data_IF_058045306067
#
_entry.id   IF_058045306067
#
_cell.length_a   1.000
_cell.length_b   1.000
_cell.length_c   1.000
_cell.angle_alpha   90.00
_cell.angle_beta   90.00
_cell.angle_gamma   90.00
#
_symmetry.space_group_name_H-M   'P 1'
#
loop_
_entity.id
_entity.type
_entity.pdbx_description
1 polymer ?
#
# COMPACT_ATOMS: atom_id res chain seq x y z
N UNK A 1 13.14 -30.44 8.09
CA UNK A 1 11.67 -31.07 8.63
C UNK A 1 11.09 -29.78 9.65
N UNK A 2 10.91 -28.81 8.68
CA UNK A 2 9.66 -27.34 9.02
C UNK A 2 8.32 -28.16 8.84
N UNK A 3 7.42 -28.46 9.57
CA UNK A 3 6.05 -28.93 9.68
C UNK A 3 5.45 -28.48 11.30
N UNK A 4 5.75 -26.85 11.19
CA UNK A 4 3.98 -26.85 11.95
C UNK A 4 3.65 -25.31 11.48
N UNK A 5 2.81 -25.07 10.19
CA UNK A 5 2.34 -23.80 9.68
C UNK A 5 0.80 -23.42 10.84
N UNK A 6 1.49 -22.87 11.86
CA UNK A 6 0.57 -22.63 12.68
C UNK A 6 0.25 -21.06 11.86
N UNK A 7 -0.94 -21.28 11.01
CA UNK A 7 -1.40 -20.41 9.92
C UNK A 7 -2.42 -19.39 11.16
N UNK A 8 -2.25 -18.22 11.66
CA UNK A 8 -2.52 -17.65 12.26
C UNK A 8 -4.35 -17.39 11.99
N UNK A 9 -5.78 -17.54 12.91
CA UNK A 9 -6.75 -17.60 12.14
C UNK A 9 -6.75 -15.92 12.24
N UNK A 10 -7.42 -15.71 10.99
CA UNK A 10 -7.80 -14.22 10.39
C UNK A 10 -9.31 -13.77 10.39
N UNK A 11 -9.86 -12.59 10.55
CA UNK A 11 -11.59 -12.49 10.15
C UNK A 11 -11.12 -11.92 8.64
N UNK A 12 -11.65 -12.01 7.92
CA UNK A 12 -11.65 -11.48 6.32
C UNK A 12 -12.91 -10.53 5.74
N UNK A 13 -12.80 -9.58 5.30
CA UNK A 13 -13.91 -8.67 4.65
C UNK A 13 -13.50 -7.62 4.05
N UNK A 14 -14.66 -7.19 3.75
CA UNK A 14 -14.32 -5.58 3.10
C UNK A 14 -14.90 -4.71 3.44
N UNK A 15 -14.75 -3.49 3.30
CA UNK A 15 -15.29 -2.54 4.10
C UNK A 15 -15.36 -1.42 2.84
N UNK A 16 -16.63 -0.46 2.97
CA UNK A 16 -16.74 0.30 1.69
C UNK A 16 -16.71 1.87 1.95
N UNK A 17 -16.01 2.22 1.04
CA UNK A 17 -15.68 3.69 1.25
C UNK A 17 -16.14 3.75 0.04
N UNK A 18 -17.97 4.89 0.23
CA UNK A 18 -18.65 5.13 -1.11
C UNK A 18 -18.95 3.65 -2.04
N UNK A 19 -18.30 3.77 -3.13
CA UNK A 19 -17.98 2.51 -4.20
C UNK A 19 -16.99 1.85 -4.47
N UNK A 20 -16.19 2.24 -3.49
CA UNK A 20 -14.63 1.15 -3.51
C UNK A 20 -14.84 0.50 -2.30
N UNK A 21 -14.72 -0.74 -2.55
CA UNK A 21 -14.58 -1.85 -1.51
C UNK A 21 -13.59 -2.45 -1.22
N UNK A 22 -13.06 -2.04 -0.26
CA UNK A 22 -11.68 -2.42 0.57
C UNK A 22 -11.72 -4.17 1.25
N UNK A 23 -10.85 -4.36 0.45
CA UNK A 23 -10.54 -6.31 1.23
C UNK A 23 -9.50 -5.82 2.14
N UNK A 24 -9.86 -6.45 3.61
CA UNK A 24 -8.99 -6.54 4.47
C UNK A 24 -8.87 -7.91 5.45
N UNK A 25 -7.68 -8.11 6.05
CA UNK A 25 -7.69 -9.24 7.15
C UNK A 25 -6.94 -8.34 8.61
N UNK A 26 -8.13 -9.44 9.54
CA UNK A 26 -8.07 -8.83 11.14
C UNK A 26 -6.96 -10.08 11.66
N UNK A 27 -6.18 -9.87 12.19
CA UNK A 27 -5.61 -10.44 12.65
C UNK A 27 -5.26 -10.93 14.09
N UNK A 28 -6.03 -10.53 14.78
CA UNK A 28 -5.80 -10.94 16.43
C UNK A 28 -7.02 -10.60 17.42
N UNK A 29 -6.92 -11.05 18.54
CA UNK A 29 -8.03 -10.85 19.63
C UNK A 29 -8.43 -9.58 19.46
N UNK A 30 -9.64 -9.46 19.59
CA UNK A 30 -10.53 -7.88 19.48
C UNK A 30 -10.26 -7.60 20.80
N UNK A 31 -9.67 -7.55 21.67
CA UNK A 31 -9.37 -6.57 22.68
C UNK A 31 -7.47 -6.27 23.09
N UNK A 32 -6.78 -6.66 21.65
CA UNK A 32 -5.47 -6.35 21.57
C UNK A 32 -5.74 -5.18 20.90
N UNK A 33 -3.94 -4.72 21.15
CA UNK A 33 -4.20 -3.30 20.41
C UNK A 33 -3.91 -3.00 18.87
N UNK A 34 -5.30 -2.47 18.24
CA UNK A 34 -5.47 -2.39 16.46
C UNK A 34 -4.06 -1.56 16.20
N UNK A 35 -3.62 -2.33 15.04
CA UNK A 35 -2.28 -1.63 14.45
C UNK A 35 -2.72 -2.08 12.98
N UNK A 36 -3.00 -0.54 12.00
CA UNK A 36 -3.31 -0.51 10.81
C UNK A 36 -2.02 -0.65 9.70
N UNK A 37 -1.91 -1.96 9.01
CA UNK A 37 -0.77 -1.96 8.42
C UNK A 37 -0.76 -1.69 6.75
N UNK A 38 0.03 -0.39 5.98
CA UNK A 38 -0.60 0.50 5.05
C UNK A 38 0.71 -0.22 3.84
N UNK A 39 0.21 -0.64 2.56
CA UNK A 39 1.07 -1.10 1.63
C UNK A 39 1.77 -0.11 1.03
N UNK A 40 3.05 -0.47 0.57
CA UNK A 40 3.15 0.28 -0.77
C UNK A 40 2.45 0.01 -2.02
N UNK A 41 3.15 0.77 -2.80
CA UNK A 41 2.43 0.85 -4.59
C UNK A 41 2.56 -0.57 -4.90
N UNK A 42 1.59 -1.22 -5.34
CA UNK A 42 1.34 -2.47 -5.63
C UNK A 42 1.80 -3.67 -5.08
N UNK A 43 1.59 -3.49 -3.61
CA UNK A 43 2.31 -4.24 -2.59
C UNK A 43 0.37 -4.35 -2.45
N UNK A 44 0.59 -5.67 -1.60
CA UNK A 44 -0.74 -6.74 -1.64
C UNK A 44 -0.79 -7.20 0.05
N UNK A 45 -1.67 -7.27 0.64
CA UNK A 45 -1.90 -7.84 2.23
C UNK A 45 -1.19 -8.59 2.46
N UNK A 46 -1.12 -9.59 1.48
CA UNK A 46 -0.39 -10.79 1.91
C UNK A 46 1.21 -11.06 1.83
N UNK A 47 1.78 -9.52 1.33
CA UNK A 47 3.03 -9.36 0.96
C UNK A 47 4.03 -8.53 2.64
N UNK A 48 2.87 -8.62 3.44
CA UNK A 48 3.63 -8.57 4.84
C UNK A 48 4.28 -10.01 5.05
N UNK A 49 5.41 -9.68 6.00
CA UNK A 49 6.12 -10.90 6.74
C UNK A 49 5.43 -11.65 7.14
N UNK A 50 4.87 -12.57 7.48
CA UNK A 50 4.15 -13.95 8.86
C UNK A 50 5.01 -13.31 9.93
N UNK A 51 6.38 -13.66 9.88
CA UNK A 51 6.77 -12.94 11.11
C UNK A 51 6.33 -12.20 11.59
N UNK A 52 6.22 -10.71 11.05
CA UNK A 52 6.45 -9.41 11.66
C UNK A 52 4.38 -9.63 11.96
N UNK A 53 3.63 -9.99 11.32
CA UNK A 53 2.36 -9.94 12.20
C UNK A 53 2.34 -11.18 13.62
N UNK A 54 2.68 -12.38 13.28
CA UNK A 54 3.27 -13.30 14.63
C UNK A 54 3.79 -12.51 15.64
N UNK A 55 5.29 -11.46 15.47
CA UNK A 55 5.30 -10.63 16.51
C UNK A 55 4.37 -9.30 17.01
N UNK A 56 3.86 -9.37 16.17
CA UNK A 56 3.22 -8.20 16.38
C UNK A 56 1.54 -8.52 17.57
N UNK A 57 1.27 -9.71 17.47
CA UNK A 57 0.55 -10.71 17.51
C UNK A 57 0.70 -11.12 18.98
N UNK A 58 2.16 -11.51 19.38
CA UNK A 58 3.15 -12.15 20.38
C UNK A 58 3.14 -10.90 21.21
N UNK A 59 3.14 -9.63 20.73
CA UNK A 59 3.18 -8.53 21.67
C UNK A 59 1.90 -7.56 21.71
N UNK A 60 0.90 -7.98 22.12
CA UNK A 60 -0.28 -8.00 22.13
C UNK A 60 -0.96 -6.80 21.56
N UNK A 61 -0.53 -6.80 19.92
CA UNK A 61 -1.54 -6.55 18.84
C UNK A 61 -2.18 -6.92 18.24
N UNK A 62 -3.41 -6.04 17.10
CA UNK A 62 -3.92 -6.82 16.67
C UNK A 62 -3.76 -6.51 15.18
N UNK A 63 -3.38 -6.87 14.14
CA UNK A 63 -2.51 -6.33 13.06
C UNK A 63 -4.19 -6.38 12.58
N UNK A 64 -4.62 -5.27 11.53
CA UNK A 64 -5.46 -5.10 10.49
C UNK A 64 -4.27 -5.03 9.02
N UNK A 65 -4.22 -5.64 7.92
CA UNK A 65 -3.92 -5.22 7.10
C UNK A 65 -4.73 -5.32 5.76
N UNK A 66 -4.50 -4.71 4.97
CA UNK A 66 -5.95 -4.77 3.89
C UNK A 66 -5.03 -4.55 2.36
N UNK A 67 -5.82 -4.56 0.93
CA UNK A 67 -5.77 -4.42 0.41
C UNK A 67 -5.76 -2.60 -0.23
N UNK A 68 -4.91 -2.02 -0.86
CA UNK A 68 -5.46 -0.78 -1.42
C UNK A 68 -6.08 -0.83 -2.65
N UNK A 69 -7.13 0.24 -2.91
CA UNK A 69 -7.66 0.26 -4.48
C UNK A 69 -6.40 0.05 -5.65
N UNK A 70 -7.28 -0.74 -6.48
CA UNK A 70 -6.01 -1.33 -7.23
C UNK A 70 -5.14 -2.05 -7.31
N UNK A 71 -5.73 -2.36 -5.84
CA UNK A 71 -4.77 -3.77 -5.26
C UNK A 71 -5.45 -4.81 -4.95
N UNK A 72 -4.68 -6.36 -5.15
CA UNK A 72 -5.29 -7.76 -4.17
C UNK A 72 -6.74 -7.96 -4.71
N UNK A 73 -7.49 -7.70 -3.64
CA UNK A 73 -8.84 -8.52 -3.71
C UNK A 73 -10.09 -7.04 -3.65
N UNK A 74 -9.68 -5.83 -3.05
CA UNK A 74 -10.39 -4.37 -3.39
C UNK A 74 -10.71 -4.06 -4.87
N UNK A 75 -11.40 -2.84 -4.84
CA UNK A 75 -11.74 -2.35 -6.28
C UNK A 75 -11.13 -1.97 -6.94
N UNK A 76 -10.85 -2.41 -8.54
CA UNK A 76 -10.55 -1.53 -9.66
C UNK A 76 -10.87 -0.71 -9.88
N UNK A 77 -10.26 0.81 -10.19
CA UNK A 77 -10.74 1.54 -10.59
C UNK A 77 -10.89 1.74 -11.83
N UNK A 78 -11.26 1.78 -12.49
CA UNK A 78 -11.68 1.32 -14.43
C UNK A 78 -11.62 2.93 -14.56
N UNK A 79 -10.56 2.80 -15.90
CA UNK A 79 -9.96 3.79 -16.07
C UNK A 79 -10.28 3.85 -17.58
N UNK A 80 -10.99 5.06 -18.35
CA UNK A 80 -11.21 5.33 -19.24
C UNK A 80 -10.33 5.27 -20.79
N UNK A 81 -8.79 5.25 -19.78
CA UNK A 81 -7.92 5.54 -20.23
C UNK A 81 -6.98 4.75 -21.11
N UNK A 82 -7.38 3.45 -20.97
CA UNK A 82 -6.44 2.35 -21.41
C UNK A 82 -6.53 1.77 -22.78
N UNK A 83 -6.41 2.65 -23.65
CA UNK A 83 -6.10 2.06 -24.88
C UNK A 83 -4.59 2.61 -24.74
N UNK A 84 -3.81 1.86 -25.28
CA UNK A 84 -2.17 1.98 -25.29
C UNK A 84 -1.17 3.16 -25.72
N UNK A 85 -2.13 4.35 -26.40
CA UNK A 85 -1.64 4.87 -27.06
C UNK A 85 -2.42 6.08 -26.15
N UNK A 86 -3.22 5.81 -26.29
CA UNK A 86 -3.35 7.23 -24.80
C UNK A 86 -3.15 7.26 -23.30
N UNK A 87 -2.47 6.56 -23.47
CA UNK A 87 -1.35 6.03 -22.04
C UNK A 87 -0.29 6.22 -22.39
N UNK A 88 0.42 6.06 -23.49
CA UNK A 88 1.88 7.09 -23.18
C UNK A 88 2.01 8.21 -23.48
N UNK A 89 0.88 8.90 -24.16
CA UNK A 89 0.73 10.41 -24.03
C UNK A 89 0.50 11.06 -22.79
N UNK A 90 -0.45 10.06 -22.06
CA UNK A 90 -1.05 10.68 -20.47
C UNK A 90 0.49 10.48 -19.96
N UNK A 91 1.23 9.27 -19.99
CA UNK A 91 2.18 9.67 -19.15
C UNK A 91 3.37 10.65 -19.49
N UNK A 92 3.83 10.76 -20.77
CA UNK A 92 4.54 11.72 -21.21
C UNK A 92 4.15 13.29 -20.57
N UNK A 93 2.54 13.93 -20.71
CA UNK A 93 1.80 14.61 -20.16
C UNK A 93 1.92 14.52 -18.38
N UNK A 94 2.01 13.51 -18.09
CA UNK A 94 1.87 13.84 -16.44
C UNK A 94 3.51 13.91 -16.03
N UNK A 95 4.46 13.64 -16.34
CA UNK A 95 5.82 14.09 -16.74
C UNK A 95 6.02 15.21 -16.86
N UNK A 96 5.73 15.92 -17.94
CA UNK A 96 5.97 17.74 -18.31
C UNK A 96 5.32 18.05 -17.01
N UNK A 97 3.82 17.94 -16.82
CA UNK A 97 2.68 18.65 -15.38
C UNK A 97 3.78 18.48 -14.23
N UNK A 98 4.50 17.37 -13.77
CA UNK A 98 5.21 16.98 -12.47
C UNK A 98 6.67 18.30 -12.61
N UNK A 99 7.17 17.83 -13.96
CA UNK A 99 8.38 18.91 -13.92
C UNK A 99 8.27 20.34 -13.64
N UNK A 100 6.76 20.60 -14.69
CA UNK A 100 6.14 22.05 -14.11
C UNK A 100 5.28 22.56 -12.97
N UNK A 101 5.64 21.56 -11.94
CA UNK A 101 4.63 21.73 -10.75
C UNK A 101 2.62 21.88 -11.27
N UNK A 102 2.73 21.57 -12.18
CA UNK A 102 1.09 21.38 -12.47
C UNK A 102 0.01 20.43 -11.71
N UNK A 103 -0.68 20.76 -11.43
CA UNK A 103 -1.60 19.56 -11.01
C UNK A 103 -1.66 18.33 -11.70
N UNK A 104 -1.37 17.21 -11.38
CA UNK A 104 -1.91 15.97 -12.56
C UNK A 104 -3.02 15.48 -12.51
N UNK A 105 -3.56 15.09 -12.97
CA UNK A 105 -5.18 14.65 -13.19
C UNK A 105 -5.03 13.25 -12.38
N UNK A 106 -5.49 12.69 -11.56
CA UNK A 106 -5.36 11.47 -11.38
C UNK A 106 -7.05 10.83 -11.01
N UNK A 107 -7.25 9.66 -11.05
CA UNK A 107 -8.56 9.43 -10.65
C UNK A 107 -8.74 9.26 -9.28
N UNK A 108 -8.06 8.88 -8.19
CA UNK A 108 -7.59 9.14 -7.04
C UNK A 108 -6.59 9.93 -6.45
N UNK A 109 -6.55 10.23 -5.38
CA UNK A 109 -5.52 10.75 -4.71
C UNK A 109 -4.96 9.81 -3.35
N UNK A 110 -3.81 10.18 -3.01
CA UNK A 110 -3.44 9.60 -1.26
C UNK A 110 -4.46 10.03 -0.53
N UNK A 111 -5.44 11.11 -0.33
CA UNK A 111 -6.27 11.40 0.45
C UNK A 111 -7.51 10.54 0.54
N UNK A 112 -8.06 10.15 -0.77
CA UNK A 112 -8.62 8.94 -1.05
C UNK A 112 -8.26 7.59 -0.53
N UNK A 113 -6.94 7.02 -0.45
CA UNK A 113 -6.69 6.44 -0.18
C UNK A 113 -6.05 5.87 1.27
N UNK A 114 -6.10 7.25 2.10
CA UNK A 114 -6.19 7.37 3.57
C UNK A 114 -7.53 7.18 3.99
N UNK A 115 -8.49 7.64 3.81
CA UNK A 115 -10.23 7.79 3.61
C UNK A 115 -10.15 5.94 3.28
N UNK A 116 -9.76 5.58 2.45
CA UNK A 116 -10.17 4.27 2.62
C UNK A 116 -9.70 3.03 3.61
N UNK A 117 -8.74 3.61 4.06
CA UNK A 117 -7.81 2.92 5.29
C UNK A 117 -8.66 3.25 6.63
N UNK A 118 -9.67 4.41 6.81
CA UNK A 118 -10.17 4.67 7.54
C UNK A 118 -11.71 3.96 7.56
N UNK A 119 -12.40 3.66 6.61
CA UNK A 119 -13.46 3.08 6.29
C UNK A 119 -12.99 1.31 6.93
N UNK A 120 -11.84 1.09 6.54
CA UNK A 120 -11.53 -0.23 7.58
C UNK A 120 -11.50 -0.01 8.56
N UNK A 121 -11.03 0.95 9.63
CA UNK A 121 -11.92 0.87 11.03
C UNK A 121 -12.57 0.79 11.22
N UNK A 122 -13.30 1.39 10.21
CA UNK A 122 -14.74 1.92 10.82
C UNK A 122 -15.62 0.73 10.78
N UNK A 123 -15.22 -0.20 9.48
CA UNK A 123 -16.07 -1.16 9.60
C UNK A 123 -15.97 -2.08 10.74
N UNK A 124 -14.51 -2.32 10.99
CA UNK A 124 -13.99 -3.04 12.57
C UNK A 124 -14.45 -2.40 13.85
N UNK A 125 -15.60 -1.44 13.32
CA UNK A 125 -15.92 -0.64 14.68
C UNK A 125 -14.26 -0.17 15.63
N UNK A 126 -13.34 0.35 14.82
CA UNK A 126 -11.81 0.41 15.79
C UNK A 126 -11.81 1.94 15.63
N UNK A 127 -12.12 2.80 16.71
CA UNK A 127 -12.17 4.19 16.86
C UNK A 127 -10.76 4.79 16.55
N UNK A 128 -9.74 4.39 17.11
CA UNK A 128 -8.15 4.26 17.03
C UNK A 128 -7.04 3.63 16.46
N UNK A 129 -6.08 3.49 16.01
CA UNK A 129 -5.55 2.24 15.51
C UNK A 129 -3.55 3.06 15.43
N UNK A 130 -3.02 2.61 15.98
CA UNK A 130 -1.62 2.88 15.63
C UNK A 130 -1.83 2.05 13.73
N UNK A 131 -0.77 3.18 13.40
CA UNK A 131 -0.76 2.90 11.82
C UNK A 131 1.03 3.20 11.27
N UNK A 132 0.99 2.03 10.54
CA UNK A 132 2.16 1.64 10.25
C UNK A 132 2.38 1.39 8.45
N UNK A 133 2.97 2.10 7.93
CA UNK A 133 2.73 2.18 6.42
C UNK A 133 4.91 2.53 5.85
N UNK A 134 4.84 1.21 4.63
CA UNK A 134 6.21 1.35 4.09
C UNK A 134 5.54 1.85 2.77
N UNK A 135 6.52 3.05 1.97
CA UNK A 135 6.87 3.42 0.69
C UNK A 135 5.64 4.13 0.78
N UNK A 136 4.66 3.88 -0.57
CA UNK A 136 3.29 5.04 -0.37
C UNK A 136 2.43 5.00 0.46
N UNK A 137 2.48 3.61 1.26
CA UNK A 137 1.81 3.41 2.29
C UNK A 137 2.07 4.42 3.76
N UNK A 138 3.40 4.74 3.76
CA UNK A 138 3.73 5.82 4.53
C UNK A 138 3.58 6.90 4.30
N UNK A 139 3.35 7.51 2.98
CA UNK A 139 2.52 8.74 2.75
C UNK A 139 1.05 8.82 3.00
N UNK A 140 0.54 7.69 2.77
CA UNK A 140 -0.94 7.74 2.94
C UNK A 140 -0.82 7.56 4.77
N UNK A 141 -0.36 7.13 5.36
CA UNK A 141 0.04 7.07 7.08
C UNK A 141 0.19 8.17 7.29
N UNK A 142 1.14 9.30 6.78
CA UNK A 142 1.18 11.00 6.87
C UNK A 142 -0.24 11.56 6.91
N UNK A 143 -1.24 10.86 5.57
CA UNK A 143 -2.54 12.12 5.62
C UNK A 143 -3.17 11.24 6.70
N UNK A 144 -3.35 9.77 7.47
CA UNK A 144 -4.29 9.31 7.91
C UNK A 144 -3.48 10.17 9.54
N UNK A 145 -2.60 10.23 9.71
CA UNK A 145 -2.26 11.49 11.07
C UNK A 145 -2.57 12.14 10.60
N UNK A 146 -2.00 13.46 9.75
CA UNK A 146 -2.70 14.41 9.64
C UNK A 146 -4.52 15.21 9.48
N UNK A 147 -5.11 14.24 8.81
CA UNK A 147 -6.16 14.47 8.86
C UNK A 147 -7.46 13.87 9.02
N UNK A 148 -7.01 12.91 10.29
CA UNK A 148 -7.89 11.96 10.81
C UNK A 148 -6.78 11.96 12.32
N UNK A 149 -6.47 12.68 12.99
CA UNK A 149 -5.57 12.76 14.39
C UNK A 149 -6.57 12.01 15.28
N UNK A 150 -7.50 11.99 15.45
CA UNK A 150 -8.22 11.76 16.23
C UNK A 150 -8.29 10.46 16.45
N UNK A 151 -8.20 9.34 15.01
CA UNK A 151 -8.00 8.44 14.80
C UNK A 151 -6.98 7.25 15.14
N UNK A 152 -5.49 7.96 15.08
CA UNK A 152 -4.17 7.81 15.24
C UNK A 152 -3.78 8.06 16.70
N UNK A 153 -3.24 6.90 17.00
CA UNK A 153 -2.53 6.51 18.17
C UNK A 153 -1.07 6.93 17.98
N UNK A 154 -0.50 6.52 17.30
CA UNK A 154 0.69 6.66 16.75
C UNK A 154 1.19 6.50 15.02
N UNK A 155 1.80 6.86 14.63
CA UNK A 155 2.28 6.44 13.02
C UNK A 155 3.66 6.01 13.10
N UNK A 156 4.40 4.90 11.94
CA UNK A 156 4.92 4.19 11.89
C UNK A 156 5.93 4.71 10.47
N UNK A 157 6.97 5.58 9.91
CA UNK A 157 6.94 5.42 8.37
C UNK A 157 8.34 4.25 8.05
N UNK A 158 7.81 3.49 7.34
CA UNK A 158 9.22 2.67 6.74
C UNK A 158 9.35 3.28 5.26
N UNK A 159 10.77 3.48 5.11
CA UNK A 159 11.19 3.54 3.74
C UNK A 159 10.51 4.65 2.40
N UNK A 160 9.57 5.29 3.36
CA UNK A 160 9.16 6.43 2.91
C UNK A 160 9.42 7.86 3.25
N UNK A 161 8.75 9.03 3.02
CA UNK A 161 9.31 10.64 2.98
C UNK A 161 8.20 11.48 3.32
N UNK A 162 8.45 12.09 4.15
CA UNK A 162 7.39 13.15 3.93
C UNK A 162 7.53 14.35 3.40
N UNK A 163 8.36 14.51 2.31
CA UNK A 163 8.59 15.28 1.29
C UNK A 163 7.64 15.03 0.32
N UNK A 164 7.14 16.32 -0.48
CA UNK A 164 6.78 15.97 -1.94
C UNK A 164 7.87 15.19 -2.53
N UNK A 165 7.29 14.36 -3.27
CA UNK A 165 8.58 13.68 -4.07
C UNK A 165 9.47 15.03 -5.16
N UNK A 166 10.68 15.31 -5.14
CA UNK A 166 11.40 15.50 -6.02
C UNK A 166 12.07 14.93 -7.10
N UNK A 167 12.00 15.85 -8.20
CA UNK A 167 12.89 14.72 -8.76
C UNK A 167 14.61 14.83 -8.52
N UNK A 168 14.40 15.30 -7.69
CA UNK A 168 16.00 15.70 -6.84
C UNK A 168 16.29 14.55 -5.32
N UNK A 169 15.25 14.17 -4.76
CA UNK A 169 15.42 13.40 -3.43
C UNK A 169 13.81 12.40 -3.85
N UNK A 170 13.99 11.90 -4.64
CA UNK A 170 13.44 10.97 -5.51
C UNK A 170 14.47 9.56 -5.23
N UNK A 171 13.99 8.70 -5.74
CA UNK A 171 14.98 7.12 -6.30
C UNK A 171 15.91 7.38 -6.92
N UNK A 172 16.88 6.50 -7.24
CA UNK A 172 17.96 6.93 -8.29
C UNK A 172 17.24 6.70 -9.89
N UNK A 173 17.90 7.27 -10.44
CA UNK A 173 17.48 6.80 -12.05
C UNK A 173 17.56 5.17 -12.16
N UNK A 174 18.87 4.61 -11.99
CA UNK A 174 18.49 2.71 -11.81
C UNK A 174 16.64 2.56 -11.16
N UNK A 175 16.84 2.87 -10.19
CA UNK A 175 15.46 2.40 -9.18
C UNK A 175 14.44 2.63 -10.12
N UNK A 176 14.10 4.58 -10.07
CA UNK A 176 12.95 4.59 -10.91
C UNK A 176 12.88 3.80 -11.94
N UNK A 177 13.60 3.05 -12.66
CA UNK A 177 13.71 2.93 -13.86
C UNK A 177 13.42 1.04 -13.90
N UNK A 178 13.82 0.55 -12.88
CA UNK A 178 13.27 -0.70 -12.50
C UNK A 178 12.06 -0.39 -12.13
N UNK A 179 11.62 0.07 -10.98
CA UNK A 179 9.89 -0.03 -10.58
C UNK A 179 9.39 0.20 -12.30
N UNK A 180 10.04 1.25 -12.64
CA UNK A 180 8.87 1.48 -14.04
C UNK A 180 9.06 0.76 -14.96
N UNK A 181 9.84 -0.30 -15.13
CA UNK A 181 10.00 -1.48 -16.24
C UNK A 181 8.69 -2.43 -15.60
N UNK A 182 7.69 -2.00 -16.90
CA UNK A 182 6.72 -3.42 -17.18
C UNK A 182 7.51 -4.41 -17.60
N UNK A 183 7.15 -5.78 -16.71
CA UNK A 183 7.14 -6.81 -17.39
C UNK A 183 6.99 -7.06 -18.73
N UNK A 184 7.86 -7.32 -20.17
CA UNK A 184 7.51 -7.32 -21.40
C UNK A 184 6.15 -8.50 -21.47
N UNK A 185 5.82 -9.42 -20.53
CA UNK A 185 4.90 -10.78 -20.44
C UNK A 185 3.42 -10.29 -19.52
N UNK A 186 2.61 -9.97 -20.08
CA UNK A 186 1.33 -9.53 -19.08
C UNK A 186 1.19 -10.72 -18.45
N UNK A 187 1.62 -11.83 -18.77
CA UNK A 187 1.12 -12.83 -17.24
C UNK A 187 2.43 -13.58 -16.84
N UNK A 188 3.41 -12.92 -16.33
CA UNK A 188 4.61 -13.46 -16.39
C UNK A 188 4.91 -14.76 -14.99
N UNK A 189 5.36 -15.44 -14.93
CA UNK A 189 5.28 -17.01 -14.06
C UNK A 189 6.10 -16.32 -12.57
N UNK A 190 5.98 -17.05 -11.87
CA UNK A 190 5.89 -17.02 -10.58
C UNK A 190 7.73 -16.60 -10.23
N UNK A 191 8.62 -17.33 -10.95
CA UNK A 191 10.17 -17.08 -10.86
C UNK A 191 10.35 -15.54 -11.72
N UNK A 192 9.80 -15.50 -12.73
CA UNK A 192 10.13 -14.48 -13.19
C UNK A 192 9.71 -13.05 -12.46
N UNK A 193 8.39 -12.98 -11.52
CA UNK A 193 8.40 -12.14 -10.06
C UNK A 193 9.56 -12.16 -9.29
N UNK A 194 9.56 -13.57 -8.44
CA UNK A 194 10.64 -13.21 -8.13
C UNK A 194 11.85 -12.76 -8.29
N UNK A 195 12.30 -13.43 -9.52
CA UNK A 195 13.84 -12.41 -9.91
C UNK A 195 13.53 -11.14 -9.99
N UNK A 196 12.60 -10.92 -10.50
CA UNK A 196 12.39 -8.62 -10.88
C UNK A 196 12.17 -8.62 -8.97
N UNK A 197 11.53 -8.86 -8.37
CA UNK A 197 11.57 -8.37 -7.21
C UNK A 197 13.03 -8.25 -6.32
N UNK A 198 13.62 -9.59 -6.44
CA UNK A 198 15.27 -9.41 -5.91
C UNK A 198 15.70 -8.44 -6.79
N UNK A 199 16.05 -8.23 -8.22
CA UNK A 199 16.59 -7.33 -8.49
C UNK A 199 16.34 -6.05 -8.37
N UNK A 200 14.73 -5.76 -7.92
CA UNK A 200 14.90 -4.47 -7.28
C UNK A 200 15.36 -4.19 -5.86
N UNK A 201 14.67 -5.43 -4.90
CA UNK A 201 15.69 -5.26 -3.25
C UNK A 201 16.93 -5.03 -3.73
N UNK A 202 17.44 -5.28 -4.31
CA UNK A 202 19.59 -5.88 -4.27
C UNK A 202 19.71 -4.09 -4.67
N UNK A 203 19.15 -3.39 -5.46
CA UNK A 203 19.09 -2.36 -5.82
C UNK A 203 19.09 -0.96 -4.91
N UNK A 204 17.67 -1.47 -3.94
CA UNK A 204 17.60 -0.71 -2.42
C UNK A 204 18.41 -0.90 -1.79
N UNK A 205 19.19 -1.67 -1.59
CA UNK A 205 20.00 -1.78 -0.20
C UNK A 205 19.64 -3.04 0.52
N UNK A 206 19.03 -3.95 0.10
CA UNK A 206 18.68 -5.76 0.88
C UNK A 206 19.11 -6.33 0.44
#
# INVERSE_FOLDING_TARGET
>A
MFTNSNFFSFEEGKALNQDIEIYYRDYGPIDAEPILLVQGLGGQLINWPQHLIEFLIDNNFRPIVFDNRDSGLSTRVESDSFSDEKRTNTILQSYIRYYLRLPIKSEYTIDDMASDAIAVLDELNINQAHVLGISMGGMIAQIIASNFSERTKTFTLIASTASTPSPLNGPTRKVRKLLMERTKNPNPTIDQRVKRSRKIFSEIGY
#
